data_IF_204809179503
#
_entry.id   IF_204809179503
#
_cell.length_a   1.000
_cell.length_b   1.000
_cell.length_c   1.000
_cell.angle_alpha   90.00
_cell.angle_beta   90.00
_cell.angle_gamma   90.00
#
_symmetry.space_group_name_H-M   'P 1'
#
loop_
_entity.id
_entity.type
_entity.pdbx_description
1 polymer ?
#
# COMPACT_ATOMS: atom_id res chain seq x y z
N UNK A 1 6.83 19.44 7.84
CA UNK A 1 5.75 19.76 9.35
C UNK A 1 5.68 18.35 9.57
N UNK A 2 4.78 18.10 10.46
CA UNK A 2 4.24 16.55 10.57
C UNK A 2 2.89 16.39 10.38
N UNK A 3 3.06 15.22 9.58
CA UNK A 3 1.43 14.85 9.24
C UNK A 3 0.91 14.08 10.49
N UNK A 4 -0.36 14.42 10.53
CA UNK A 4 -0.84 13.62 11.26
C UNK A 4 -1.21 12.38 11.36
N UNK A 5 -1.61 11.32 12.02
CA UNK A 5 -2.37 10.32 11.29
C UNK A 5 -2.72 9.58 12.42
N UNK A 6 -4.00 8.75 12.08
CA UNK A 6 -4.32 7.66 13.07
C UNK A 6 -3.82 6.35 12.92
N UNK A 7 -3.76 5.43 13.98
CA UNK A 7 -3.17 3.74 13.89
C UNK A 7 -4.80 3.13 14.87
N UNK A 8 -5.35 2.80 14.23
CA UNK A 8 -7.20 2.56 14.24
C UNK A 8 -7.39 1.29 14.56
N UNK A 9 -7.65 -0.06 15.06
CA UNK A 9 -7.94 -1.12 15.40
C UNK A 9 -9.54 -1.43 14.30
N UNK A 10 -9.28 -2.07 13.49
CA UNK A 10 -10.73 -2.33 12.61
C UNK A 10 -11.01 -3.71 12.68
N UNK A 11 -9.55 -4.76 13.49
CA UNK A 11 -10.73 -5.95 14.02
C UNK A 11 -9.77 -6.36 15.08
N UNK A 12 -9.89 -7.29 15.70
CA UNK A 12 -8.82 -8.07 16.39
C UNK A 12 -7.35 -8.26 15.74
N UNK A 13 -7.03 -8.46 14.67
CA UNK A 13 -6.44 -8.63 13.77
C UNK A 13 -5.44 -7.56 12.64
N UNK A 14 -6.78 -6.82 12.31
CA UNK A 14 -6.74 -5.96 11.14
C UNK A 14 -6.25 -4.20 11.72
N UNK A 15 -5.34 -3.81 11.58
CA UNK A 15 -5.23 -2.18 11.59
C UNK A 15 -5.36 -0.90 10.60
N UNK A 16 -5.51 -0.04 10.86
CA UNK A 16 -5.59 1.08 9.53
C UNK A 16 -4.20 2.11 9.65
N UNK A 17 -3.61 2.49 9.04
CA UNK A 17 -2.64 3.45 9.36
C UNK A 17 -3.49 4.53 8.30
N UNK A 18 -4.02 5.92 8.84
CA UNK A 18 -4.82 7.01 8.49
C UNK A 18 -4.13 7.99 8.45
N UNK A 19 -3.48 8.51 7.55
CA UNK A 19 -3.20 9.76 7.13
C UNK A 19 -4.27 10.96 7.46
N UNK A 20 -3.40 12.04 7.81
CA UNK A 20 -4.56 13.16 7.74
C UNK A 20 -5.17 13.51 6.49
N UNK A 21 -5.87 14.60 6.24
CA UNK A 21 -7.02 15.05 5.56
C UNK A 21 -6.67 15.33 3.40
N UNK A 22 -6.21 14.16 3.58
CA UNK A 22 -5.91 14.08 2.15
C UNK A 22 -4.99 14.92 1.37
N UNK A 23 -3.82 14.73 0.49
CA UNK A 23 -3.19 15.34 -0.11
C UNK A 23 -2.50 14.86 -0.92
N UNK A 24 -1.57 15.46 -1.64
CA UNK A 24 -0.79 14.74 -2.74
C UNK A 24 1.05 13.99 -2.10
N UNK A 25 0.40 12.28 -2.43
CA UNK A 25 1.37 11.59 -1.80
C UNK A 25 1.25 11.08 -0.44
N UNK A 26 -0.15 11.06 0.33
CA UNK A 26 -0.62 10.83 1.21
C UNK A 26 -1.86 9.54 1.31
N UNK A 27 -1.40 8.26 1.37
CA UNK A 27 -1.89 7.30 1.59
C UNK A 27 -2.29 6.74 2.46
N UNK A 28 -3.05 5.62 2.88
CA UNK A 28 -3.41 4.87 3.70
C UNK A 28 -2.66 3.66 3.53
N UNK A 29 -2.12 3.02 4.97
CA UNK A 29 -1.87 1.47 4.86
C UNK A 29 -2.28 0.97 5.69
N UNK A 30 -1.95 -0.65 6.18
CA UNK A 30 -2.70 -1.55 6.88
C UNK A 30 -1.73 -2.53 6.99
N UNK A 31 -2.10 -2.92 8.48
CA UNK A 31 -1.49 -4.53 9.15
C UNK A 31 -2.57 -5.10 9.21
N UNK A 32 -2.54 -6.53 8.91
CA UNK A 32 -2.68 -7.72 8.92
C UNK A 32 -2.29 -8.92 9.68
N UNK A 33 -2.10 -9.22 11.39
CA UNK A 33 -1.37 -9.80 12.07
C UNK A 33 -2.11 -10.87 12.32
N UNK A 34 -1.28 -12.13 11.84
CA UNK A 34 -1.70 -13.88 12.04
C UNK A 34 -1.06 -14.21 13.23
N UNK A 35 -0.83 -15.68 13.39
CA UNK A 35 0.21 -15.64 14.90
C UNK A 35 1.66 -16.03 14.46
N UNK A 36 1.91 -16.09 13.66
CA UNK A 36 3.41 -16.36 12.95
C UNK A 36 4.15 -15.19 12.71
N UNK A 37 3.54 -14.66 11.81
CA UNK A 37 3.72 -13.10 11.36
C UNK A 37 2.69 -12.52 10.97
N UNK A 38 3.12 -11.07 10.11
CA UNK A 38 1.95 -10.10 10.21
C UNK A 38 2.41 -10.09 8.33
N UNK A 39 1.09 -9.27 7.86
CA UNK A 39 0.71 -8.64 6.42
C UNK A 39 1.06 -7.38 6.40
N UNK A 40 2.00 -6.57 5.83
CA UNK A 40 1.44 -5.19 5.20
C UNK A 40 0.92 -4.64 3.87
N UNK A 41 0.05 -3.68 4.12
CA UNK A 41 -0.83 -3.37 3.08
C UNK A 41 0.03 -1.86 2.71
N UNK A 42 0.43 -1.30 1.93
CA UNK A 42 1.13 -0.29 1.23
C UNK A 42 2.23 -0.13 2.31
N UNK A 43 3.35 0.81 1.63
CA UNK A 43 4.42 0.86 2.33
C UNK A 43 4.48 2.67 2.60
N UNK A 44 3.61 3.50 1.88
CA UNK A 44 3.78 4.86 2.07
C UNK A 44 4.86 5.73 1.32
N UNK A 45 4.80 7.17 1.29
CA UNK A 45 5.44 8.13 0.28
C UNK A 45 7.08 7.95 0.90
N UNK A 46 7.55 8.33 2.06
CA UNK A 46 8.92 8.73 2.47
C UNK A 46 9.26 7.88 3.99
N UNK A 47 10.56 7.81 4.09
CA UNK A 47 11.34 7.47 5.77
C UNK A 47 10.57 7.20 6.92
N UNK A 48 9.67 8.53 6.61
CA UNK A 48 9.22 9.27 7.88
C UNK A 48 8.20 8.83 8.31
N UNK A 49 7.49 8.70 7.21
CA UNK A 49 5.84 7.93 7.10
C UNK A 49 6.15 6.48 7.68
N UNK A 50 6.70 5.83 7.21
CA UNK A 50 6.78 4.31 6.70
C UNK A 50 7.47 3.76 8.04
N UNK A 51 8.61 4.28 8.90
CA UNK A 51 9.07 4.34 10.08
C UNK A 51 7.84 4.60 10.94
N UNK A 52 7.08 5.55 11.15
CA UNK A 52 6.18 5.67 11.96
C UNK A 52 5.17 4.66 11.89
N UNK A 53 4.93 4.30 10.96
CA UNK A 53 3.66 2.92 10.67
C UNK A 53 4.37 1.91 11.24
N UNK A 54 5.81 1.32 10.83
CA UNK A 54 6.05 0.27 11.29
C UNK A 54 6.54 0.62 12.88
N UNK A 55 6.38 1.91 13.38
CA UNK A 55 6.62 1.78 15.18
C UNK A 55 5.32 1.55 15.79
N UNK A 56 4.45 2.16 14.97
CA UNK A 56 2.98 1.64 15.04
C UNK A 56 2.52 -0.08 14.97
N UNK A 57 2.87 -0.67 14.26
CA UNK A 57 2.69 -1.74 13.58
C UNK A 57 3.65 -2.94 15.17
N UNK A 58 4.80 -2.25 15.57
CA UNK A 58 5.09 -3.11 16.76
C UNK A 58 5.14 -2.44 18.13
N UNK A 59 4.41 -1.45 18.46
CA UNK A 59 3.39 -1.26 19.55
C UNK A 59 2.42 -2.58 19.81
N UNK A 60 1.76 -3.02 18.87
CA UNK A 60 0.72 -3.75 18.48
C UNK A 60 0.92 -5.68 18.67
N UNK A 61 2.69 -5.29 18.17
CA UNK A 61 2.68 -6.83 17.50
C UNK A 61 4.50 -7.03 17.36
N UNK A 62 4.63 -7.86 17.94
CA UNK A 62 6.56 -8.32 17.61
C UNK A 62 6.77 -9.11 16.59
N UNK A 63 5.23 -9.93 15.68
CA UNK A 63 5.59 -10.80 14.80
C UNK A 63 6.52 -10.33 13.46
N UNK A 64 7.46 -11.37 12.88
CA UNK A 64 7.72 -10.77 12.07
C UNK A 64 7.12 -10.28 10.91
N UNK A 65 7.19 -8.99 10.10
CA UNK A 65 6.35 -8.68 8.65
C UNK A 65 7.05 -9.51 7.69
N UNK A 66 6.01 -10.38 7.07
CA UNK A 66 6.49 -11.32 5.74
C UNK A 66 6.14 -11.06 4.44
N UNK A 67 5.43 -10.52 4.45
CA UNK A 67 4.94 -10.24 3.01
C UNK A 67 4.03 -8.71 3.47
N UNK A 68 4.20 -7.80 1.76
CA UNK A 68 4.29 -6.44 1.55
C UNK A 68 3.22 -6.49 0.35
N UNK A 69 2.33 -6.54 0.45
CA UNK A 69 0.97 -6.36 -0.87
C UNK A 69 0.73 -4.90 -1.21
N UNK A 70 1.12 -4.46 -2.39
CA UNK A 70 1.07 -2.95 -2.70
C UNK A 70 -0.36 -3.56 -3.43
N UNK A 71 -1.34 -2.17 -3.60
CA UNK A 71 -2.76 -1.91 -4.22
C UNK A 71 -2.06 -1.85 -5.93
N UNK A 72 -1.38 -0.98 -6.36
CA UNK A 72 -1.64 -0.28 -7.37
C UNK A 72 -0.14 0.17 -7.13
N UNK A 73 0.62 0.97 -8.58
CA UNK A 73 1.54 1.17 -9.34
C UNK A 73 2.16 2.85 -8.20
N UNK A 74 1.08 3.53 -7.68
CA UNK A 74 1.69 4.66 -7.40
C UNK A 74 2.73 4.74 -6.38
N UNK A 75 3.32 6.22 -6.33
CA UNK A 75 4.45 6.18 -5.55
C UNK A 75 4.39 6.06 -4.37
N UNK A 76 3.52 6.70 -3.87
CA UNK A 76 2.63 7.23 -2.15
C UNK A 76 2.49 5.19 -1.65
N UNK A 77 1.92 4.47 -2.51
CA UNK A 77 1.67 3.22 -1.64
C UNK A 77 3.21 2.20 -2.08
N UNK A 78 4.61 2.49 -2.26
CA UNK A 78 5.01 1.47 -2.54
C UNK A 78 6.87 1.70 -2.61
N UNK A 79 6.84 3.53 -2.49
CA UNK A 79 8.33 3.99 -2.23
C UNK A 79 9.09 3.57 -1.21
N UNK A 80 8.62 2.80 -0.45
CA UNK A 80 9.39 2.66 1.10
C UNK A 80 9.38 1.52 1.46
N UNK A 81 8.83 0.25 0.27
CA UNK A 81 9.00 -1.49 0.08
C UNK A 81 9.70 -1.82 0.89
N UNK A 82 11.01 -0.95 0.27
CA UNK A 82 12.24 -1.53 1.25
C UNK A 82 13.02 -1.61 2.70
N UNK A 83 11.87 -0.88 3.33
CA UNK A 83 12.01 -0.71 4.77
C UNK A 83 11.33 -1.93 5.20
N UNK A 84 10.66 -2.69 4.59
CA UNK A 84 9.75 -3.83 5.33
C UNK A 84 10.23 -5.25 5.57
N UNK A 85 11.28 -5.04 4.75
CA UNK A 85 12.24 -6.47 4.49
C UNK A 85 11.42 -7.53 4.42
N UNK A 86 10.49 -7.56 3.73
CA UNK A 86 9.03 -8.52 3.39
C UNK A 86 9.52 -9.22 1.47
N UNK A 87 8.77 -10.05 1.81
CA UNK A 87 7.97 -10.66 0.39
C UNK A 87 7.08 -10.14 -0.08
N UNK A 88 7.17 -8.95 -1.07
CA UNK A 88 6.40 -7.91 -1.90
C UNK A 88 5.58 -8.43 -2.75
N UNK A 89 4.27 -7.88 -3.12
CA UNK A 89 3.38 -8.77 -3.89
C UNK A 89 2.69 -7.53 -4.30
N UNK A 90 2.59 -7.40 -6.10
CA UNK A 90 1.56 -6.77 -6.60
C UNK A 90 0.79 -7.37 -7.33
N UNK A 91 0.39 -6.74 -8.60
CA UNK A 91 -0.14 -7.09 -9.49
C UNK A 91 0.98 -6.79 -10.85
N UNK A 92 0.78 -7.73 -12.05
CA UNK A 92 1.86 -7.71 -12.68
C UNK A 92 2.51 -6.15 -13.62
N UNK A 93 1.43 -5.54 -13.66
CA UNK A 93 1.80 -4.23 -14.29
C UNK A 93 2.08 -3.21 -13.05
N UNK A 94 1.75 -3.67 -11.86
CA UNK A 94 2.78 -2.78 -11.00
C UNK A 94 4.04 -2.73 -11.00
N UNK A 95 4.60 -4.29 -11.02
CA UNK A 95 5.95 -4.51 -11.07
C UNK A 95 6.60 -3.71 -12.38
N UNK A 96 5.95 -4.04 -13.60
CA UNK A 96 6.30 -3.35 -14.96
C UNK A 96 6.38 -1.61 -14.33
N UNK A 97 5.25 -1.29 -13.88
CA UNK A 97 5.81 0.17 -13.66
C UNK A 97 6.64 0.85 -12.64
N UNK A 98 6.62 0.29 -11.53
CA UNK A 98 8.31 -0.03 -10.96
C UNK A 98 9.57 0.15 -11.37
N UNK A 99 9.43 -0.85 -12.28
CA UNK A 99 10.74 -0.98 -13.34
C UNK A 99 11.15 0.32 -14.02
N UNK A 100 10.15 0.73 -15.41
CA UNK A 100 10.17 2.17 -15.74
C UNK A 100 10.26 3.08 -14.66
N UNK A 101 9.85 3.27 -13.23
CA UNK A 101 10.34 4.00 -12.64
C UNK A 101 11.62 4.47 -11.92
N UNK A 102 11.94 2.90 -11.92
CA UNK A 102 13.49 2.23 -11.24
C UNK A 102 14.87 2.46 -12.67
N UNK A 103 14.27 2.53 -13.80
CA UNK A 103 14.97 2.86 -15.44
C UNK A 103 15.22 4.03 -15.39
N UNK A 104 13.94 5.09 -15.15
CA UNK A 104 14.67 6.64 -14.90
C UNK A 104 15.44 7.14 -14.05
N UNK A 105 15.28 6.95 -13.04
CA UNK A 105 16.23 6.86 -12.21
C UNK A 105 15.95 8.07 -11.06
N UNK A 106 15.36 9.04 -11.80
CA UNK A 106 14.84 10.35 -11.24
C UNK A 106 13.54 10.26 -10.54
N UNK A 107 13.38 11.31 -9.61
CA UNK A 107 12.04 11.87 -8.99
C UNK A 107 10.74 12.92 -10.32
N UNK A 108 10.30 12.56 -10.82
CA UNK A 108 9.95 13.17 -11.77
C UNK A 108 8.85 14.55 -11.13
N UNK A 109 8.65 14.39 -9.46
CA UNK A 109 7.71 14.88 -8.93
C UNK A 109 8.22 16.19 -8.11
N UNK A 110 9.39 15.76 -7.96
CA UNK A 110 10.27 16.82 -7.20
C UNK A 110 10.36 18.18 -7.88
N UNK A 111 9.85 18.57 -8.44
CA UNK A 111 9.73 20.19 -9.13
C UNK A 111 8.01 21.05 -9.68
N UNK A 112 7.14 19.25 -9.00
CA UNK A 112 5.98 19.68 -9.55
C UNK A 112 5.18 19.27 -7.95
N UNK A 113 5.81 19.18 -7.03
CA UNK A 113 5.29 18.78 -5.87
C UNK A 113 6.12 19.92 -4.66
N UNK A 114 6.49 20.69 -4.85
CA UNK A 114 7.57 21.48 -4.09
C UNK A 114 7.35 21.36 -2.00
N UNK A 115 6.01 21.21 -1.84
CA UNK A 115 6.06 21.00 0.03
C UNK A 115 5.96 19.59 0.14
N UNK A 116 5.88 18.11 -0.76
CA UNK A 116 6.16 17.36 -0.94
C UNK A 116 7.74 16.45 0.01
N UNK A 117 7.79 15.99 0.93
CA UNK A 117 8.60 15.55 1.37
C UNK A 117 9.01 14.20 0.59
N UNK A 118 10.21 14.19 -0.09
CA UNK A 118 10.08 12.79 -1.24
C UNK A 118 11.67 12.06 -0.23
N UNK A 119 12.09 12.74 0.78
CA UNK A 119 13.32 11.78 1.05
C UNK A 119 13.08 10.21 1.84
N UNK A 120 14.12 9.60 0.90
CA UNK A 120 14.36 8.19 0.89
C UNK A 120 13.28 7.26 0.06
N UNK A 121 12.68 8.05 -1.02
CA UNK A 121 12.19 7.25 -1.64
C UNK A 121 13.04 6.48 -2.69
N UNK A 122 12.28 5.43 -3.02
CA UNK A 122 13.15 4.16 -3.96
C UNK A 122 11.77 3.18 -4.61
N UNK A 123 12.35 3.17 -6.09
CA UNK A 123 11.67 2.01 -6.83
C UNK A 123 12.51 0.53 -6.22
N UNK A 124 11.49 -0.06 -5.75
CA UNK A 124 12.22 -1.58 -5.59
C UNK A 124 11.22 -2.61 -5.74
N UNK A 125 11.17 -3.56 -7.11
CA UNK A 125 10.01 -4.39 -8.32
C UNK A 125 10.19 -5.46 -6.98
N UNK A 126 8.75 -5.37 -7.12
CA UNK A 126 8.01 -6.43 -6.37
C UNK A 126 8.20 -8.30 -6.48
N UNK A 127 8.59 -9.11 -5.53
CA UNK A 127 9.29 -9.95 -5.94
C UNK A 127 8.26 -11.15 -6.67
N UNK A 128 6.72 -11.01 -5.90
CA UNK A 128 5.56 -11.56 -6.44
C UNK A 128 4.55 -11.05 -7.35
N UNK A 129 3.79 -11.62 -8.44
CA UNK A 129 2.57 -10.75 -9.15
C UNK A 129 1.93 -12.05 -9.41
N UNK A 130 0.99 -11.61 -9.44
CA UNK A 130 -0.71 -11.68 -10.04
C UNK A 130 -0.82 -11.10 -11.14
N UNK A 131 -2.24 -11.93 -12.16
CA UNK A 131 -2.83 -11.36 -12.82
C UNK A 131 -4.41 -10.83 -12.91
N UNK A 132 -4.89 -11.87 -12.00
CA UNK A 132 -6.28 -11.95 -12.26
C UNK A 132 -6.57 -12.46 -10.30
N UNK A 133 -6.06 -12.85 -10.31
CA UNK A 133 -6.25 -13.24 -8.08
C UNK A 133 -5.09 -14.12 -7.77
N UNK A 134 -4.85 -13.81 -6.54
CA UNK A 134 -4.21 -14.68 -5.72
C UNK A 134 -5.22 -14.86 -4.50
N UNK A 135 -4.98 -16.15 -3.33
CA UNK A 135 -5.11 -16.38 -2.35
C UNK A 135 -4.18 -16.51 -1.42
N UNK A 136 -3.63 -15.49 -0.27
CA UNK A 136 -2.40 -15.96 0.73
C UNK A 136 -3.12 -16.24 1.71
N UNK A 137 -2.81 -17.22 2.52
CA UNK A 137 -3.74 -18.19 4.00
C UNK A 137 -2.57 -16.78 5.29
N UNK A 138 -3.27 -16.48 5.99
CA UNK A 138 -2.46 -15.82 7.62
C UNK A 138 -3.18 -16.75 8.43
N UNK A 139 -2.58 -17.83 8.91
CA UNK A 139 -2.69 -18.94 9.88
C UNK A 139 -4.29 -20.13 9.31
N UNK A 140 -5.21 -19.81 9.51
CA UNK A 140 -6.53 -21.02 9.13
C UNK A 140 -7.13 -19.82 8.73
N UNK A 141 -7.10 -18.52 8.09
CA UNK A 141 -7.75 -17.45 7.05
C UNK A 141 -7.45 -17.14 5.88
N UNK A 142 -8.16 -16.69 4.68
CA UNK A 142 -7.92 -16.92 3.57
C UNK A 142 -8.06 -14.80 3.49
N UNK A 143 -6.86 -14.79 2.54
CA UNK A 143 -6.74 -13.10 2.02
C UNK A 143 -6.95 -13.34 0.66
N UNK A 144 -7.91 -12.37 -0.05
CA UNK A 144 -7.80 -12.32 -1.79
C UNK A 144 -7.33 -11.24 -2.00
N UNK A 145 -6.50 -11.45 -3.05
CA UNK A 145 -5.94 -10.04 -3.96
C UNK A 145 -6.66 -10.27 -4.70
N UNK A 146 -7.62 -9.00 -5.67
CA UNK A 146 -8.18 -9.32 -6.73
C UNK A 146 -8.14 -8.15 -7.53
N UNK A 147 -7.28 -8.35 -8.80
CA UNK A 147 -7.32 -7.46 -9.48
C UNK A 147 -8.77 -6.71 -10.37
N UNK A 148 -8.77 -5.85 -10.64
CA UNK A 148 -9.87 -5.17 -10.43
C UNK A 148 -10.47 -4.75 -12.44
N UNK A 149 -9.65 -4.59 -12.97
CA UNK A 149 -9.53 -3.84 -14.27
C UNK A 149 -8.60 -2.86 -13.89
N UNK A 150 -8.87 -2.00 -15.35
CA UNK A 150 -8.34 -0.96 -15.27
C UNK A 150 -9.40 0.60 -14.36
N UNK A 151 -9.29 0.94 -13.43
CA UNK A 151 -9.60 1.69 -12.63
C UNK A 151 -8.97 3.53 -12.22
N UNK A 152 -8.52 3.10 -10.84
CA UNK A 152 -7.68 4.14 -10.96
C UNK A 152 -6.51 4.24 -11.71
N UNK A 153 -5.95 3.20 -12.13
CA UNK A 153 -4.62 2.94 -12.65
C UNK A 153 -4.68 1.63 -13.66
N UNK A 154 -3.58 0.78 -13.92
CA UNK A 154 -3.57 0.20 -14.69
C UNK A 154 -3.27 -1.73 -13.76
N UNK A 155 -3.52 -1.44 -12.80
CA UNK A 155 -2.79 -2.43 -12.03
C UNK A 155 -3.64 -2.59 -10.57
N UNK A 156 -4.43 -1.81 -10.55
CA UNK A 156 -5.44 -2.06 -8.89
C UNK A 156 -6.13 -3.17 -8.81
N UNK A 157 -5.61 -3.82 -7.23
CA UNK A 157 -5.84 -4.91 -6.52
C UNK A 157 -7.04 -4.24 -5.25
N UNK A 158 -7.97 -5.33 -4.94
CA UNK A 158 -8.35 -4.86 -3.44
C UNK A 158 -7.97 -6.37 -2.75
N UNK A 159 -7.76 -5.59 -1.14
CA UNK A 159 -7.30 -7.08 -0.39
C UNK A 159 -8.20 -7.27 0.09
N UNK A 160 -9.10 -8.58 -0.20
CA UNK A 160 -10.30 -8.72 0.55
C UNK A 160 -10.29 -9.73 2.04
N UNK A 161 -11.14 -9.79 3.08
CA UNK A 161 -10.43 -10.70 4.10
C UNK A 161 -12.06 -11.06 4.39
N UNK A 162 -12.44 -12.35 4.42
CA UNK A 162 -13.64 -12.78 4.24
C UNK A 162 -13.99 -12.90 5.48
N UNK A 163 -13.11 -13.60 6.43
CA UNK A 163 -13.41 -13.78 7.98
C UNK A 163 -13.53 -12.87 9.03
N UNK A 164 -12.67 -11.39 8.38
CA UNK A 164 -12.75 -10.57 9.12
C UNK A 164 -13.71 -8.88 8.39
N UNK A 165 -14.66 -9.16 7.10
CA UNK A 165 -15.03 -8.62 6.66
C UNK A 165 -14.60 -7.18 6.32
N UNK A 166 -13.45 -7.03 6.04
CA UNK A 166 -12.73 -5.99 5.99
C UNK A 166 -11.95 -5.88 4.56
N UNK A 167 -12.35 -4.77 3.63
CA UNK A 167 -11.40 -4.39 2.33
C UNK A 167 -10.42 -3.65 2.61
N UNK A 168 -9.42 -3.69 1.97
CA UNK A 168 -8.18 -2.50 1.47
C UNK A 168 -8.54 -2.36 -0.13
N UNK A 169 -8.79 -0.81 -0.19
CA UNK A 169 -9.11 -0.83 -1.49
C UNK A 169 -7.87 -0.20 -2.38
N UNK A 170 -7.22 0.45 -1.94
CA UNK A 170 -6.27 1.67 -2.07
C UNK A 170 -6.98 2.69 -2.97
N UNK A 171 -6.45 3.03 -3.92
CA UNK A 171 -7.18 4.49 -4.33
C UNK A 171 -9.08 4.05 -5.18
N UNK A 172 -9.06 2.73 -4.88
CA UNK A 172 -10.74 2.92 -5.58
C UNK A 172 -11.50 3.01 -4.92
N UNK A 173 -11.69 3.34 -3.87
CA UNK A 173 -12.54 4.20 -2.99
C UNK A 173 -12.26 5.29 -2.05
N UNK A 174 -12.51 6.53 -2.20
CA UNK A 174 -11.90 7.68 -1.35
C UNK A 174 -12.64 8.17 -0.74
N UNK A 175 -12.17 8.29 0.90
CA UNK A 175 -13.42 9.02 2.00
C UNK A 175 -13.81 10.21 1.42
N UNK A 176 -15.19 10.62 1.42
CA UNK A 176 -15.75 11.65 1.41
C UNK A 176 -15.46 13.10 2.12
N UNK A 177 -15.73 14.11 1.52
CA UNK A 177 -15.88 14.12 -0.04
C UNK A 177 -15.06 14.24 -0.92
N UNK A 178 -15.25 13.31 -1.83
CA UNK A 178 -13.87 13.35 -2.74
C UNK A 178 -14.57 13.13 -4.13
N UNK A 179 -13.65 13.46 -5.50
CA UNK A 179 -14.17 13.05 -6.95
C UNK A 179 -13.39 11.44 -6.86
N UNK A 180 -13.40 10.85 -7.72
CA UNK A 180 -12.52 9.38 -8.31
C UNK A 180 -11.67 10.40 -8.97
N UNK A 181 -10.66 9.97 -8.94
CA UNK A 181 -9.05 10.51 -9.62
C UNK A 181 -9.10 8.90 -9.92
N UNK A 182 -9.10 9.18 -11.55
CA UNK A 182 -8.67 7.87 -13.10
C UNK A 182 -8.17 8.43 -13.67
N UNK A 183 -6.60 9.10 -13.28
CA UNK A 183 -5.31 9.70 -14.08
C UNK A 183 -4.98 8.49 -15.22
N UNK A 184 -5.21 7.01 -15.14
CA UNK A 184 -4.48 5.78 -15.66
C UNK A 184 -5.47 5.15 -16.15
N UNK A 185 -6.62 5.13 -15.38
CA UNK A 185 -7.48 3.79 -15.58
C UNK A 185 -9.11 4.55 -16.12
N UNK A 186 -10.17 3.69 -16.03
CA UNK A 186 -11.28 4.26 -16.96
C UNK A 186 -12.07 3.81 -15.74
N UNK A 187 -13.20 4.94 -15.97
CA UNK A 187 -14.60 4.79 -15.18
C UNK A 187 -15.90 4.06 -16.16
N UNK A 188 -15.78 3.36 -16.72
CA UNK A 188 -16.81 2.94 -17.72
C UNK A 188 -17.46 1.78 -17.19
#
# INVERSE_FOLDING_TARGET
>A
MEIPFKFERITDNVYAFIQGNGDWFLSNAGVIIGKEYAIVVDSLTNDKMARNFISQIRRVTDKPIKFLINTHEHEDHLWTNYLFNAITICHINCRKKTLEGMKRGTNPFQNLFFNVDFSGWKYVPQDLTLRDEMSIFIDDKEIKIVYVGYAHTTSDVYIYLPDEKVVFTGDLLFSPPCTPFALMGNIQ
#
